data_IF_196976079617
#
_entry.id   IF_196976079617
#
_cell.length_a   1.000
_cell.length_b   1.000
_cell.length_c   1.000
_cell.angle_alpha   90.00
_cell.angle_beta   90.00
_cell.angle_gamma   90.00
#
_symmetry.space_group_name_H-M   'P 1'
#
loop_
_entity.id
_entity.type
_entity.pdbx_description
1 polymer ?
#
# COMPACT_ATOMS: atom_id res chain seq x y z
N UNK A 1 49.87 -19.39 -12.61
CA UNK A 1 48.48 -20.25 -12.73
C UNK A 1 47.18 -19.18 -12.11
N UNK A 2 46.04 -19.32 -12.65
CA UNK A 2 45.33 -18.01 -12.09
C UNK A 2 44.59 -17.90 -10.82
N UNK A 3 44.53 -16.56 -10.26
CA UNK A 3 43.95 -16.19 -9.15
C UNK A 3 43.07 -15.67 -9.77
N UNK A 4 41.81 -16.53 -8.62
CA UNK A 4 40.55 -15.65 -8.52
C UNK A 4 40.35 -14.96 -7.59
N UNK A 5 40.02 -13.49 -7.72
CA UNK A 5 39.55 -12.82 -6.54
C UNK A 5 37.66 -12.99 -7.09
N UNK A 6 37.32 -13.38 -6.19
CA UNK A 6 35.92 -13.24 -5.39
C UNK A 6 35.62 -11.79 -5.19
N UNK A 7 35.57 -10.77 -6.00
CA UNK A 7 34.64 -9.81 -5.44
C UNK A 7 32.67 -10.23 -5.68
N UNK A 8 32.20 -10.34 -4.38
CA UNK A 8 30.73 -10.17 -3.63
C UNK A 8 30.51 -8.83 -3.87
N UNK A 9 30.05 -8.32 -4.58
CA UNK A 9 29.31 -7.54 -4.59
C UNK A 9 28.12 -7.72 -3.86
N UNK A 10 27.19 -7.18 -2.99
CA UNK A 10 25.91 -7.68 -1.69
C UNK A 10 25.13 -6.56 -2.71
N UNK A 11 24.31 -6.82 -3.56
CA UNK A 11 23.33 -6.54 -3.95
C UNK A 11 22.13 -7.55 -3.25
N UNK A 12 21.58 -7.60 -1.87
CA UNK A 12 21.12 -8.15 -0.97
C UNK A 12 19.84 -7.30 -1.92
N UNK A 13 18.75 -7.85 -2.85
CA UNK A 13 17.56 -7.66 -3.09
C UNK A 13 16.83 -9.12 -2.21
N UNK A 14 16.35 -8.73 -0.68
CA UNK A 14 15.59 -9.06 0.07
C UNK A 14 14.48 -8.99 -0.90
N UNK A 15 14.06 -10.01 -1.82
CA UNK A 15 12.92 -10.79 -2.30
C UNK A 15 12.18 -11.56 -1.22
N UNK A 16 11.33 -10.59 -0.12
CA UNK A 16 10.52 -11.58 0.91
C UNK A 16 9.75 -12.18 -0.27
N UNK A 17 10.07 -13.68 -0.42
CA UNK A 17 9.33 -14.35 -0.77
C UNK A 17 8.53 -15.01 0.30
N UNK A 18 7.30 -14.41 0.33
CA UNK A 18 6.08 -15.32 1.08
C UNK A 18 5.92 -16.40 0.61
N UNK A 19 5.67 -17.25 1.55
CA UNK A 19 5.35 -18.54 1.69
C UNK A 19 3.56 -18.60 1.13
N UNK A 20 3.52 -19.50 0.31
CA UNK A 20 1.63 -19.72 0.04
C UNK A 20 1.22 -17.82 -0.23
N UNK A 21 0.85 -17.81 -1.72
CA UNK A 21 0.22 -16.47 -2.15
C UNK A 21 -0.48 -16.05 -1.51
N UNK A 22 -0.57 -15.04 -0.54
CA UNK A 22 -1.85 -14.29 0.11
C UNK A 22 -3.17 -14.47 -0.60
N UNK A 23 -4.25 -14.98 0.11
CA UNK A 23 -5.18 -14.92 -0.04
C UNK A 23 -5.86 -14.43 -1.35
N UNK A 24 -5.24 -12.59 -1.34
CA UNK A 24 -5.42 -11.81 -2.51
C UNK A 24 -4.92 -11.87 -3.78
N UNK A 25 -4.02 -12.85 -3.80
CA UNK A 25 -3.46 -13.07 -4.99
C UNK A 25 -3.58 -13.20 -6.28
N UNK A 26 -4.96 -13.43 -6.01
CA UNK A 26 -6.48 -13.40 -7.58
C UNK A 26 -6.75 -12.04 -7.23
N UNK A 27 -7.09 -11.51 -6.46
CA UNK A 27 -8.33 -10.59 -6.43
C UNK A 27 -8.66 -9.60 -7.02
N UNK A 28 -9.83 -9.41 -8.38
CA UNK A 28 -9.33 -8.55 -9.55
C UNK A 28 -10.43 -7.15 -8.93
N UNK A 29 -11.22 -6.95 -7.86
CA UNK A 29 -11.87 -6.21 -7.48
C UNK A 29 -12.00 -6.14 -6.25
N UNK A 30 -11.52 -5.01 -5.19
CA UNK A 30 -11.53 -4.65 -4.00
C UNK A 30 -12.42 -3.27 -3.46
N UNK A 31 -13.43 -3.62 -2.80
CA UNK A 31 -14.06 -2.71 -2.19
C UNK A 31 -13.74 -2.91 -0.79
N UNK A 32 -13.07 -1.39 -0.15
CA UNK A 32 -12.32 -1.30 0.71
C UNK A 32 -13.25 0.11 1.50
N UNK A 33 -12.91 -0.70 2.81
CA UNK A 33 -13.83 0.42 3.78
C UNK A 33 -12.59 0.77 5.08
N UNK A 34 -12.14 1.87 5.17
CA UNK A 34 -11.42 2.26 5.91
C UNK A 34 -12.45 2.87 7.15
N UNK A 35 -12.31 2.43 8.70
CA UNK A 35 -12.81 2.37 9.44
C UNK A 35 -12.14 3.13 11.02
N UNK A 36 -10.50 2.43 10.74
CA UNK A 36 -10.09 2.74 12.07
C UNK A 36 -8.94 3.36 11.68
N UNK A 37 -7.32 3.73 12.45
CA UNK A 37 -6.45 4.76 11.76
C UNK A 37 -5.41 4.32 11.17
N UNK A 38 -5.37 3.01 11.40
CA UNK A 38 -4.43 1.82 10.80
C UNK A 38 -5.21 1.57 9.41
N UNK A 39 -6.14 2.46 8.71
CA UNK A 39 -6.64 1.74 7.14
C UNK A 39 -6.25 1.74 6.18
N UNK A 40 -4.71 2.77 6.39
CA UNK A 40 -4.04 3.14 5.20
C UNK A 40 -2.36 2.04 5.30
N UNK A 41 -2.16 1.48 6.56
CA UNK A 41 -1.22 0.39 6.15
C UNK A 41 -2.09 -1.01 6.13
N UNK A 42 -3.46 -0.95 6.07
CA UNK A 42 -4.34 -1.96 5.70
C UNK A 42 -4.45 -2.47 4.48
N UNK A 43 -4.29 -0.92 3.77
CA UNK A 43 -5.08 -0.79 2.36
C UNK A 43 -3.47 -0.98 1.74
N UNK A 44 -2.41 -0.59 2.14
CA UNK A 44 -0.97 -0.86 1.33
C UNK A 44 -0.64 -2.63 1.37
N UNK A 45 -0.82 -3.09 2.49
CA UNK A 45 -1.10 -4.58 2.26
C UNK A 45 -1.79 -5.52 1.83
N UNK A 46 -3.11 -4.74 1.89
CA UNK A 46 -3.76 -5.71 0.63
C UNK A 46 -3.42 -5.68 -1.26
N UNK A 47 -3.19 -3.97 -1.38
CA UNK A 47 -2.49 -3.55 -2.73
C UNK A 47 -0.98 -4.94 -2.93
N UNK A 48 -0.11 -4.84 -1.74
CA UNK A 48 0.81 -5.49 -1.80
C UNK A 48 0.85 -7.18 -2.54
N UNK A 49 -0.27 -7.42 -1.68
CA UNK A 49 -0.65 -8.74 -2.19
C UNK A 49 -1.89 -9.00 -3.57
N UNK A 50 -2.25 -8.37 -3.75
CA UNK A 50 -3.50 -8.14 -4.84
C UNK A 50 -2.18 -7.45 -6.50
N UNK A 51 -1.12 -8.47 -6.91
CA UNK A 51 -0.79 -8.18 -7.78
C UNK A 51 -1.58 -7.96 -9.39
N UNK A 52 -3.18 -8.46 -8.61
CA UNK A 52 -3.69 -8.56 -10.61
C UNK A 52 -4.95 -8.11 -10.19
N UNK A 53 -4.80 -7.17 -9.44
CA UNK A 53 -6.13 -5.83 -8.86
C UNK A 53 -6.38 -4.88 -9.93
N UNK A 54 -7.46 -5.04 -10.50
CA UNK A 54 -8.00 -4.11 -11.19
C UNK A 54 -9.11 -2.95 -10.77
N UNK A 55 -10.02 -3.11 -9.91
CA UNK A 55 -10.65 -2.06 -9.36
C UNK A 55 -10.56 -2.15 -8.05
N UNK A 56 -9.98 -0.76 -7.52
CA UNK A 56 -10.20 0.09 -6.15
C UNK A 56 -11.29 0.86 -6.22
N UNK A 57 -12.14 0.39 -5.07
CA UNK A 57 -13.12 1.16 -4.65
C UNK A 57 -12.93 1.16 -2.93
N UNK A 58 -12.96 2.70 -2.70
CA UNK A 58 -12.63 2.58 -1.25
C UNK A 58 -13.96 3.83 -0.57
N UNK A 59 -14.06 3.70 0.34
CA UNK A 59 -14.73 4.84 1.25
C UNK A 59 -13.78 4.41 2.86
N UNK A 60 -13.42 5.66 3.16
CA UNK A 60 -12.93 5.92 4.61
C UNK A 60 -14.11 6.88 5.31
N UNK A 61 -14.34 6.16 6.58
CA UNK A 61 -15.82 6.09 7.55
C UNK A 61 -14.53 7.23 8.40
N UNK A 62 -14.18 8.66 8.35
CA UNK A 62 -13.95 9.38 10.05
C UNK A 62 -15.10 9.57 10.55
N UNK A 63 -14.84 9.01 11.82
CA UNK A 63 -15.84 9.03 12.87
C UNK A 63 -15.57 9.96 13.80
N UNK A 64 -14.87 11.23 13.76
CA UNK A 64 -14.33 12.05 14.71
C UNK A 64 -13.07 11.58 15.07
N UNK A 65 -12.98 10.60 15.64
CA UNK A 65 -12.21 10.17 16.38
C UNK A 65 -10.85 10.04 15.64
N UNK A 66 -10.09 11.13 15.44
CA UNK A 66 -8.90 11.51 14.48
C UNK A 66 -8.07 11.12 15.15
N UNK A 67 -7.34 10.14 14.94
CA UNK A 67 -6.02 9.70 15.19
C UNK A 67 -4.76 10.00 16.02
N UNK A 68 -6.27 10.33 17.72
CA UNK A 68 -5.21 10.66 18.56
C UNK A 68 -5.31 9.51 19.83
N UNK A 69 -3.94 9.16 19.48
CA UNK A 69 -3.78 8.42 20.23
C UNK A 69 -3.36 9.29 21.76
N UNK A 70 -4.79 8.93 22.85
CA UNK A 70 -4.99 9.91 23.91
C UNK A 70 -3.62 9.70 24.92
N UNK A 71 -3.28 8.01 24.60
CA UNK A 71 -2.12 7.96 25.46
C UNK A 71 -0.61 8.40 24.97
N UNK A 72 -0.31 9.16 24.10
CA UNK A 72 0.93 9.64 22.98
C UNK A 72 0.73 11.19 22.43
N UNK A 73 -0.18 11.49 22.34
CA UNK A 73 -0.71 12.78 21.73
C UNK A 73 0.12 12.85 20.18
N UNK A 74 0.19 11.71 19.71
CA UNK A 74 0.84 11.64 18.55
C UNK A 74 -0.06 10.88 17.29
N UNK A 75 -0.33 11.99 16.78
CA UNK A 75 -0.94 11.47 15.16
C UNK A 75 0.08 10.86 14.21
N UNK A 76 -0.23 9.57 14.45
CA UNK A 76 0.19 8.84 13.05
C UNK A 76 0.12 9.13 11.91
N UNK A 77 0.93 9.83 10.96
CA UNK A 77 1.35 10.07 9.81
C UNK A 77 1.36 9.26 9.37
N UNK A 78 1.11 8.98 7.67
CA UNK A 78 0.92 8.61 6.54
C UNK A 78 2.40 8.21 6.22
N UNK A 79 3.11 7.16 6.07
CA UNK A 79 4.80 6.71 5.75
C UNK A 79 4.55 6.49 4.30
N UNK A 80 5.11 6.96 3.21
CA UNK A 80 5.00 6.62 1.84
C UNK A 80 5.56 5.15 1.97
N UNK A 81 4.94 4.01 1.20
CA UNK A 81 5.87 2.60 0.73
C UNK A 81 6.95 2.82 -0.33
N UNK A 82 8.19 1.65 0.68
CA UNK A 82 9.51 1.81 -0.38
C UNK A 82 9.32 1.34 -1.51
N UNK A 83 8.07 0.46 -2.07
CA UNK A 83 7.64 -0.49 -3.11
C UNK A 83 6.67 -0.37 -3.83
N UNK A 84 6.30 0.04 -4.75
CA UNK A 84 5.01 0.03 -5.60
C UNK A 84 4.91 -1.16 -5.67
N UNK A 85 3.03 -1.82 -5.28
CA UNK A 85 2.72 -2.75 -5.42
C UNK A 85 2.68 -2.85 -7.19
N UNK A 86 2.69 -4.04 -7.55
CA UNK A 86 2.43 -4.36 -9.30
C UNK A 86 1.16 -3.90 -9.61
N UNK A 87 -0.05 -4.14 -8.81
CA UNK A 87 -1.33 -3.54 -9.28
C UNK A 87 -1.09 -2.68 -10.01
N UNK A 88 -0.73 -1.63 -8.84
CA UNK A 88 -0.63 -0.06 -9.11
C UNK A 88 0.16 0.15 -10.72
N UNK A 89 1.30 -0.58 -10.43
CA UNK A 89 2.00 -0.14 -11.80
C UNK A 89 1.24 -0.64 -13.38
N UNK A 90 0.72 -2.14 -13.16
CA UNK A 90 -0.11 -3.05 -14.68
C UNK A 90 -1.37 -3.39 -14.52
N UNK A 91 -2.08 -3.25 -13.34
CA UNK A 91 -3.14 -4.09 -13.41
C UNK A 91 -4.65 -2.91 -12.88
N UNK A 92 -4.13 -1.79 -12.43
CA UNK A 92 -5.30 -0.96 -12.15
C UNK A 92 -5.89 -0.27 -13.04
N UNK A 93 -7.29 -0.70 -13.26
CA UNK A 93 -7.87 -0.07 -14.46
C UNK A 93 -8.64 1.02 -14.06
N UNK A 94 -9.25 1.01 -12.54
CA UNK A 94 -10.32 1.61 -11.99
C UNK A 94 -10.16 2.18 -10.33
N UNK A 95 -10.23 3.23 -10.22
CA UNK A 95 -10.15 3.73 -8.96
C UNK A 95 -11.02 4.88 -8.29
N UNK A 96 -11.78 4.63 -7.36
CA UNK A 96 -13.18 5.38 -7.38
C UNK A 96 -12.95 5.65 -5.50
N UNK A 97 -12.70 6.95 -4.76
CA UNK A 97 -12.34 6.94 -3.86
C UNK A 97 -14.11 7.74 -3.09
N UNK A 98 -14.69 6.99 -2.52
CA UNK A 98 -15.96 8.33 -1.85
C UNK A 98 -15.59 8.57 -0.39
N UNK A 99 -16.63 9.67 -0.38
CA UNK A 99 -16.42 10.39 0.92
C UNK A 99 -15.03 10.55 1.93
N UNK A 100 -14.16 11.08 0.07
CA UNK A 100 -12.84 12.32 0.16
C UNK A 100 -13.05 13.28 0.43
N UNK A 101 -12.50 13.49 2.26
CA UNK A 101 -12.61 14.16 2.65
C UNK A 101 -11.45 15.06 2.92
N UNK A 102 -10.14 14.99 1.82
CA UNK A 102 -9.38 16.00 1.29
C UNK A 102 -8.56 16.33 2.53
N UNK A 103 -8.21 15.51 4.05
CA UNK A 103 -7.28 15.60 4.97
C UNK A 103 -6.02 15.08 4.51
N UNK A 104 -4.62 15.75 4.99
CA UNK A 104 -2.94 15.67 4.83
C UNK A 104 -2.90 14.14 4.44
N UNK A 105 -3.76 13.28 5.11
CA UNK A 105 -2.99 11.77 4.89
C UNK A 105 -3.91 10.99 3.94
N UNK A 106 -4.91 11.06 3.79
CA UNK A 106 -5.74 11.23 2.48
C UNK A 106 -5.38 11.54 0.65
N UNK A 107 -4.62 12.87 1.13
CA UNK A 107 -4.34 13.19 -0.29
C UNK A 107 -2.97 12.44 -0.41
N UNK A 108 -1.87 12.33 0.89
CA UNK A 108 -0.99 11.35 0.28
C UNK A 108 -0.85 10.14 -0.49
N UNK A 109 -2.12 9.37 0.50
CA UNK A 109 -2.56 8.20 -0.09
C UNK A 109 -3.30 8.54 -1.60
N UNK A 110 -3.69 9.32 -1.92
CA UNK A 110 -4.89 9.43 -3.50
C UNK A 110 -2.83 10.06 -4.26
N UNK A 111 -2.49 11.04 -3.69
CA UNK A 111 -1.21 11.30 -4.69
C UNK A 111 -0.18 9.94 -5.00
N UNK A 112 -0.01 9.10 -4.07
CA UNK A 112 0.77 8.13 -4.08
C UNK A 112 0.12 6.95 -5.00
N UNK A 113 -1.44 6.70 -4.99
CA UNK A 113 -1.92 5.66 -5.95
C UNK A 113 -2.22 6.31 -7.13
N UNK A 114 -2.11 7.92 -7.44
CA UNK A 114 -2.89 8.47 -8.52
C UNK A 114 -1.35 8.53 -9.56
N UNK A 115 -0.29 8.56 -8.63
CA UNK A 115 0.93 9.16 -9.77
C UNK A 115 1.80 7.69 -9.86
N UNK A 116 1.16 6.09 -9.26
CA UNK A 116 1.97 5.13 -9.63
C UNK A 116 0.79 4.02 -10.49
N UNK A 117 -0.46 4.34 -10.37
CA UNK A 117 -1.62 3.92 -11.30
C UNK A 117 -1.17 4.27 -12.79
N UNK A 118 -1.45 3.03 -13.63
CA UNK A 118 -0.51 3.77 -15.33
C UNK A 118 -2.13 3.43 -15.97
#
# INVERSE_FOLDING_TARGET
>A
MRVWTLSASSTVRRIAKDPVGSIFFQLVRLDFRGCDDNWSNLLMHVLRHSPVLQTLNFVVLDYGLSNWNLERGVKVRWIQPSCVPECLLFHLKTFEWKEYNGTEDEKQVAVYILKNAR
#
